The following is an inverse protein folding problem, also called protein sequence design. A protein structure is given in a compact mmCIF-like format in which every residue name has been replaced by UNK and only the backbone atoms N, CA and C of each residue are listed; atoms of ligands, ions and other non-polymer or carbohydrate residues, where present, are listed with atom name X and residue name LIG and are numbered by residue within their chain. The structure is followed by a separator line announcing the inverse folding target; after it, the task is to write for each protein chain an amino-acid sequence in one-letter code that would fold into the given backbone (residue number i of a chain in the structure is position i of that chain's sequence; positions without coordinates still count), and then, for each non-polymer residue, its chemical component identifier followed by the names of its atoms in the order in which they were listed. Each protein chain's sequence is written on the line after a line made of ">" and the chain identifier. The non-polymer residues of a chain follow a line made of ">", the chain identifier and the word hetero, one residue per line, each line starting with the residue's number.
data_IF_678045648333
#
_entry.id   IF_678045648333
#
_cell.length_a   1.000
_cell.length_b   1.000
_cell.length_c   1.000
_cell.angle_alpha   90.00
_cell.angle_beta   90.00
_cell.angle_gamma   90.00
#
_symmetry.space_group_name_H-M   'P 1'
#
loop_
_entity.id
_entity.type
_entity.pdbx_description
1 polymer ?
#
# COMPACT_ATOMS: atom_id res chain seq x y z
N UNK A 1 -13.32 -40.59 -70.36
CA UNK A 1 -14.09 -39.32 -70.46
C UNK A 1 -13.40 -38.27 -69.50
N UNK A 2 -13.32 -37.32 -69.16
CA UNK A 2 -12.90 -36.37 -68.32
C UNK A 2 -14.07 -34.73 -68.71
N UNK A 3 -14.65 -35.09 -68.09
CA UNK A 3 -15.69 -33.38 -68.64
C UNK A 3 -15.24 -32.36 -68.16
N UNK A 4 -14.20 -31.90 -67.10
CA UNK A 4 -13.96 -30.96 -66.53
C UNK A 4 -13.03 -30.55 -67.66
N UNK A 5 -11.90 -31.78 -68.31
CA UNK A 5 -11.11 -31.11 -69.68
C UNK A 5 -11.69 -30.87 -70.67
N UNK A 6 -13.27 -31.66 -71.08
CA UNK A 6 -14.01 -30.99 -72.30
C UNK A 6 -15.79 -32.12 -72.82
N UNK A 7 -16.22 -31.35 -72.03
CA UNK A 7 -17.80 -31.37 -71.78
C UNK A 7 -18.19 -32.10 -73.19
N UNK A 8 -17.87 -31.77 -74.38
CA UNK A 8 -18.85 -32.05 -75.25
C UNK A 8 -17.61 -32.52 -76.74
N UNK A 9 -17.78 -34.13 -77.37
CA UNK A 9 -16.96 -34.22 -78.20
C UNK A 9 -18.07 -34.44 -79.36
N UNK A 10 -17.37 -33.81 -80.39
CA UNK A 10 -17.72 -33.44 -81.96
C UNK A 10 -17.42 -34.53 -82.59
N UNK A 11 -18.36 -35.75 -83.09
CA UNK A 11 -17.62 -36.28 -84.13
C UNK A 11 -18.27 -36.36 -85.72
N UNK A 12 -17.37 -36.99 -86.46
CA UNK A 12 -18.40 -37.03 -88.33
C UNK A 12 -17.87 -38.79 -88.31
N UNK A 13 -19.08 -39.23 -88.81
CA UNK A 13 -19.38 -40.66 -88.86
C UNK A 13 -19.91 -40.57 -90.41
N UNK A 14 -18.79 -41.52 -91.28
CA UNK A 14 -18.69 -41.69 -92.68
C UNK A 14 -19.18 -43.15 -92.62
N UNK A 15 -20.43 -43.46 -93.92
CA UNK A 15 -20.68 -44.89 -93.95
C UNK A 15 -20.26 -44.67 -95.38
N UNK A 16 -19.89 -46.21 -96.02
CA UNK A 16 -19.35 -45.84 -97.70
C UNK A 16 -20.25 -47.35 -98.08
N UNK A 17 -20.85 -47.08 -99.24
CA UNK A 17 -21.17 -48.75 -99.93
C UNK A 17 -20.38 -49.16 -100.42
N UNK A 18 -20.30 -50.32 -100.61
CA UNK A 18 -19.55 -51.40 -101.86
C UNK A 18 -19.28 -51.17 -103.09
N UNK A 19 -19.84 -50.19 -103.83
CA UNK A 19 -20.12 -50.49 -105.11
C UNK A 19 -19.25 -49.46 -105.86
N UNK A 20 -19.45 -49.62 -107.31
CA UNK A 20 -18.32 -48.75 -108.10
C UNK A 20 -18.92 -48.05 -108.89
N UNK A 21 -19.19 -46.61 -108.74
CA UNK A 21 -18.38 -45.76 -107.31
C UNK A 21 -18.83 -45.89 -106.34
N UNK A 22 -17.96 -45.64 -105.37
CA UNK A 22 -18.39 -45.40 -103.67
C UNK A 22 -19.26 -44.34 -103.47
N UNK A 23 -20.74 -44.64 -102.79
CA UNK A 23 -21.52 -43.48 -102.39
C UNK A 23 -21.04 -43.14 -100.91
N UNK A 24 -21.31 -42.36 -100.40
CA UNK A 24 -20.69 -41.95 -98.64
C UNK A 24 -22.06 -41.65 -98.38
N UNK A 25 -22.25 -41.59 -96.87
CA UNK A 25 -23.14 -40.89 -96.34
C UNK A 25 -22.64 -40.58 -94.92
N UNK A 26 -22.86 -39.29 -94.91
CA UNK A 26 -21.99 -38.54 -93.01
C UNK A 26 -23.33 -38.10 -92.30
N UNK A 27 -22.52 -39.01 -90.95
CA UNK A 27 -23.61 -38.50 -89.39
C UNK A 27 -22.65 -37.41 -88.77
N UNK A 28 -23.46 -36.26 -88.24
CA UNK A 28 -22.52 -35.55 -87.14
C UNK A 28 -22.98 -35.99 -85.55
N UNK A 29 -22.21 -37.07 -85.02
CA UNK A 29 -22.60 -37.49 -83.39
C UNK A 29 -22.03 -36.11 -82.70
N UNK A 30 -22.87 -36.02 -81.75
CA UNK A 30 -22.31 -34.59 -80.66
C UNK A 30 -22.60 -36.21 -79.06
N UNK A 31 -21.22 -36.47 -78.95
CA UNK A 31 -20.95 -36.95 -77.25
C UNK A 31 -21.23 -35.90 -76.27
N UNK A 32 -22.22 -35.92 -75.36
CA UNK A 32 -22.10 -34.96 -74.40
C UNK A 32 -21.17 -35.64 -73.40
N UNK A 33 -20.28 -35.26 -72.47
CA UNK A 33 -20.23 -36.25 -71.19
C UNK A 33 -21.17 -35.92 -70.13
N UNK A 34 -21.54 -36.71 -68.93
CA UNK A 34 -21.87 -36.67 -68.09
C UNK A 34 -21.03 -36.25 -66.89
N UNK A 35 -21.52 -35.78 -65.96
CA UNK A 35 -20.86 -35.20 -64.63
C UNK A 35 -21.05 -36.53 -63.80
N UNK A 36 -19.72 -36.71 -63.07
CA UNK A 36 -19.61 -37.42 -61.87
C UNK A 36 -18.88 -36.88 -60.79
N UNK A 37 -18.90 -37.45 -59.47
CA UNK A 37 -18.40 -36.36 -58.28
C UNK A 37 -16.55 -37.13 -57.93
N UNK A 38 -16.51 -36.69 -58.77
CA UNK A 38 -14.82 -37.47 -59.07
C UNK A 38 -13.79 -36.29 -58.37
N UNK A 39 -14.27 -35.09 -58.52
CA UNK A 39 -13.26 -34.25 -57.70
C UNK A 39 -13.96 -33.31 -56.14
N UNK A 40 -13.07 -33.75 -55.40
CA UNK A 40 -13.18 -33.08 -53.87
C UNK A 40 -13.01 -31.62 -53.79
N UNK A 41 -14.19 -30.78 -52.82
CA UNK A 41 -13.54 -29.36 -52.66
C UNK A 41 -11.89 -28.72 -52.75
N UNK A 42 -11.83 -27.71 -52.73
CA UNK A 42 -10.69 -27.14 -52.89
C UNK A 42 -10.33 -25.72 -52.08
N UNK A 43 -9.70 -26.08 -50.62
CA UNK A 43 -9.70 -24.50 -50.26
C UNK A 43 -8.79 -23.92 -51.24
N UNK A 44 -8.85 -22.62 -51.16
CA UNK A 44 -7.90 -21.79 -51.64
C UNK A 44 -6.44 -21.20 -50.79
N UNK A 45 -6.60 -21.59 -49.37
CA UNK A 45 -5.44 -21.93 -48.27
C UNK A 45 -5.73 -22.58 -47.67
N UNK A 46 -4.72 -23.36 -47.20
CA UNK A 46 -4.48 -24.36 -46.10
C UNK A 46 -4.85 -23.94 -44.51
N UNK A 47 -4.40 -22.67 -44.49
CA UNK A 47 -4.80 -21.73 -42.78
C UNK A 47 -5.12 -20.41 -43.31
N UNK A 48 -6.09 -19.91 -42.42
CA UNK A 48 -7.12 -18.94 -42.73
C UNK A 48 -6.58 -18.46 -40.98
N UNK A 49 -6.31 -17.15 -41.18
CA UNK A 49 -5.70 -16.13 -40.06
C UNK A 49 -6.65 -15.05 -39.66
N UNK A 50 -7.20 -15.09 -38.67
CA UNK A 50 -7.74 -13.83 -38.14
C UNK A 50 -7.41 -13.42 -37.00
N UNK A 51 -7.76 -11.87 -36.85
CA UNK A 51 -7.87 -11.55 -35.29
C UNK A 51 -9.24 -10.74 -35.00
N UNK A 52 -9.27 -11.19 -33.73
CA UNK A 52 -10.70 -10.87 -33.01
C UNK A 52 -10.64 -10.01 -31.45
N UNK A 53 -11.18 -8.85 -31.39
CA UNK A 53 -11.23 -8.77 -29.80
C UNK A 53 -12.42 -8.99 -29.23
N UNK A 54 -11.96 -9.48 -28.06
CA UNK A 54 -12.42 -10.30 -26.87
C UNK A 54 -14.09 -9.61 -26.84
N UNK A 55 -13.93 -8.04 -26.72
CA UNK A 55 -14.83 -7.58 -26.36
C UNK A 55 -16.26 -7.58 -28.04
N UNK A 56 -15.83 -8.11 -28.95
CA UNK A 56 -16.57 -8.16 -30.16
C UNK A 56 -18.19 -9.02 -29.59
N UNK A 57 -19.06 -8.69 -30.36
CA UNK A 57 -20.39 -9.36 -29.59
C UNK A 57 -20.81 -10.20 -30.71
N UNK A 58 -21.65 -11.02 -29.88
CA UNK A 58 -21.95 -12.71 -30.85
C UNK A 58 -22.75 -12.30 -32.40
N UNK A 59 -22.59 -13.08 -33.33
CA UNK A 59 -22.64 -12.71 -34.44
C UNK A 59 -21.33 -11.70 -35.47
N UNK A 60 -20.44 -11.40 -34.84
CA UNK A 60 -19.37 -10.49 -35.32
C UNK A 60 -18.86 -11.52 -36.62
N UNK A 61 -18.40 -11.16 -37.62
CA UNK A 61 -18.06 -12.11 -38.96
C UNK A 61 -16.25 -11.98 -38.81
N UNK A 62 -16.00 -13.05 -38.71
CA UNK A 62 -14.53 -13.46 -38.49
C UNK A 62 -13.41 -13.32 -39.48
N UNK A 63 -14.39 -14.23 -40.26
CA UNK A 63 -13.47 -14.31 -41.80
C UNK A 63 -14.28 -15.17 -43.11
N UNK A 64 -14.32 -15.01 -43.74
CA UNK A 64 -14.73 -15.56 -44.97
C UNK A 64 -14.05 -17.49 -45.80
N UNK A 65 -14.42 -17.95 -45.27
CA UNK A 65 -13.57 -19.50 -46.02
C UNK A 65 -13.80 -19.38 -47.34
N UNK A 66 -12.85 -19.90 -48.61
CA UNK A 66 -13.61 -20.05 -49.59
C UNK A 66 -12.37 -21.36 -50.33
N UNK A 67 -13.51 -22.66 -50.36
CA UNK A 67 -13.58 -23.72 -51.60
C UNK A 67 -14.20 -23.16 -52.71
N UNK A 68 -13.58 -24.40 -53.82
CA UNK A 68 -13.93 -24.41 -55.26
C UNK A 68 -13.57 -26.10 -55.70
N UNK A 69 -15.44 -25.99 -56.45
CA UNK A 69 -15.34 -27.55 -56.45
C UNK A 69 -15.77 -27.29 -58.31
N UNK A 70 -14.84 -28.36 -59.11
CA UNK A 70 -14.56 -28.20 -60.65
C UNK A 70 -16.20 -28.84 -60.98
N UNK A 71 -16.99 -29.59 -60.65
CA UNK A 71 -17.83 -30.56 -60.71
C UNK A 71 -19.37 -29.67 -60.90
N UNK A 72 -19.98 -30.28 -61.92
CA UNK A 72 -21.03 -29.70 -62.04
C UNK A 72 -22.56 -29.85 -60.84
N UNK A 73 -23.19 -28.70 -60.91
CA UNK A 73 -24.59 -29.08 -60.04
C UNK A 73 -24.44 -29.09 -58.47
N UNK A 74 -24.88 -30.08 -58.06
CA UNK A 74 -25.10 -30.35 -56.78
C UNK A 74 -23.14 -30.88 -56.35
N UNK A 75 -22.95 -31.71 -57.06
CA UNK A 75 -21.17 -32.44 -56.95
C UNK A 75 -20.40 -30.90 -57.38
N UNK A 76 -20.95 -30.25 -57.64
CA UNK A 76 -19.74 -28.37 -57.60
C UNK A 76 -20.43 -27.97 -56.39
N UNK A 77 -21.40 -28.18 -55.32
CA UNK A 77 -22.38 -27.52 -54.42
C UNK A 77 -21.42 -27.32 -53.31
N UNK A 78 -20.18 -26.78 -52.91
CA UNK A 78 -19.69 -26.17 -51.89
C UNK A 78 -20.55 -25.81 -50.73
N UNK A 79 -20.16 -26.79 -49.32
CA UNK A 79 -21.05 -26.69 -48.35
C UNK A 79 -19.83 -26.64 -46.74
N UNK A 80 -20.07 -25.38 -45.89
CA UNK A 80 -18.97 -25.37 -45.16
C UNK A 80 -19.55 -25.64 -43.93
N UNK A 81 -18.81 -26.25 -42.79
CA UNK A 81 -18.84 -26.71 -41.56
C UNK A 81 -17.61 -27.01 -40.43
N UNK A 82 -17.59 -26.40 -39.17
CA UNK A 82 -16.68 -26.90 -38.57
C UNK A 82 -16.63 -28.12 -37.82
N UNK A 83 -15.41 -28.80 -37.74
CA UNK A 83 -15.27 -30.33 -37.46
C UNK A 83 -15.22 -30.18 -35.64
N UNK A 84 -16.52 -30.08 -35.58
CA UNK A 84 -16.37 -29.95 -33.43
C UNK A 84 -16.30 -31.21 -33.13
N UNK A 85 -16.10 -32.26 -33.50
CA UNK A 85 -14.78 -33.52 -32.87
C UNK A 85 -13.88 -33.32 -32.93
N UNK A 86 -12.99 -32.46 -33.94
CA UNK A 86 -11.56 -31.85 -33.45
C UNK A 86 -11.06 -30.43 -32.80
N UNK A 87 -12.12 -29.45 -33.18
CA UNK A 87 -12.17 -28.04 -32.55
C UNK A 87 -13.51 -27.72 -32.15
N UNK A 88 -13.25 -26.87 -31.48
CA UNK A 88 -14.46 -26.18 -30.82
C UNK A 88 -15.45 -26.73 -30.24
N UNK A 89 -15.35 -27.70 -29.25
CA UNK A 89 -16.52 -28.61 -28.76
C UNK A 89 -17.51 -27.68 -27.83
N UNK A 90 -16.68 -26.28 -27.24
CA UNK A 90 -17.77 -25.51 -26.40
C UNK A 90 -18.76 -24.52 -27.74
N UNK A 91 -18.56 -24.36 -28.81
CA UNK A 91 -19.16 -23.90 -29.87
C UNK A 91 -19.15 -22.16 -29.75
N UNK A 92 -17.94 -21.22 -29.87
CA UNK A 92 -17.93 -20.10 -29.79
C UNK A 92 -17.94 -19.46 -31.25
N UNK A 93 -17.78 -20.42 -32.07
CA UNK A 93 -18.21 -20.30 -33.37
C UNK A 93 -19.04 -21.06 -34.43
N UNK A 94 -19.57 -20.32 -35.47
CA UNK A 94 -20.61 -21.02 -36.08
C UNK A 94 -20.37 -20.34 -37.75
N UNK A 95 -20.14 -21.58 -38.47
CA UNK A 95 -19.67 -21.06 -40.19
C UNK A 95 -21.26 -21.16 -40.76
N UNK A 96 -21.13 -19.83 -41.50
CA UNK A 96 -22.70 -20.19 -42.12
C UNK A 96 -22.12 -21.41 -43.97
N UNK A 97 -23.44 -22.10 -44.11
CA UNK A 97 -23.00 -23.28 -44.52
C UNK A 97 -22.94 -23.47 -46.14
N UNK A 98 -23.14 -22.02 -46.74
CA UNK A 98 -23.50 -21.65 -47.88
C UNK A 98 -22.39 -20.73 -48.46
N UNK A 99 -22.38 -19.82 -47.66
CA UNK A 99 -21.40 -18.14 -47.62
C UNK A 99 -19.72 -18.84 -47.52
N UNK A 100 -19.76 -19.41 -46.67
CA UNK A 100 -18.09 -19.69 -45.98
C UNK A 100 -18.07 -18.42 -44.79
N UNK A 101 -19.24 -17.78 -44.03
CA UNK A 101 -18.96 -16.73 -43.07
C UNK A 101 -18.53 -17.54 -42.04
N UNK A 102 -17.40 -17.05 -41.19
CA UNK A 102 -17.38 -17.35 -40.26
C UNK A 102 -17.56 -16.71 -39.11
N UNK A 103 -18.69 -16.79 -37.98
CA UNK A 103 -18.91 -15.94 -37.20
C UNK A 103 -18.53 -16.24 -35.78
N UNK A 104 -18.23 -15.50 -34.78
CA UNK A 104 -18.29 -15.44 -33.36
C UNK A 104 -20.14 -15.97 -32.81
N UNK A 105 -20.03 -16.54 -31.99
CA UNK A 105 -21.89 -17.16 -31.34
C UNK A 105 -21.41 -16.90 -29.58
N UNK A 106 -20.60 -16.62 -29.18
CA UNK A 106 -20.58 -16.66 -27.75
C UNK A 106 -19.36 -15.71 -27.46
N UNK A 107 -19.70 -14.83 -26.05
CA UNK A 107 -18.77 -14.07 -25.86
C UNK A 107 -17.40 -14.45 -25.68
N UNK A 108 -16.07 -14.00 -25.71
CA UNK A 108 -14.54 -14.08 -25.90
C UNK A 108 -13.96 -13.92 -24.70
N UNK A 109 -13.22 -14.39 -24.29
CA UNK A 109 -12.28 -14.04 -22.89
C UNK A 109 -10.75 -14.43 -23.00
N UNK A 110 -10.12 -13.55 -23.34
CA UNK A 110 -8.53 -13.88 -23.39
C UNK A 110 -7.60 -14.29 -22.55
N UNK A 111 -8.02 -13.58 -21.05
CA UNK A 111 -7.38 -14.04 -19.91
C UNK A 111 -7.69 -16.08 -19.87
N UNK A 112 -8.58 -16.14 -20.29
CA UNK A 112 -8.90 -17.59 -20.06
C UNK A 112 -8.37 -18.54 -21.36
N UNK A 113 -8.65 -17.88 -22.90
CA UNK A 113 -8.29 -18.52 -23.89
C UNK A 113 -7.68 -17.12 -25.22
N UNK A 114 -6.32 -17.19 -25.01
CA UNK A 114 -6.20 -15.74 -26.08
C UNK A 114 -5.62 -16.88 -28.07
N UNK A 115 -5.85 -17.86 -28.09
CA UNK A 115 -6.23 -18.17 -29.22
C UNK A 115 -7.05 -19.70 -29.72
N UNK A 116 -7.64 -19.45 -30.46
CA UNK A 116 -8.89 -20.57 -30.92
C UNK A 116 -7.99 -21.11 -32.20
N UNK A 117 -8.05 -22.54 -32.75
CA UNK A 117 -7.66 -23.29 -33.64
C UNK A 117 -8.76 -23.66 -34.19
N UNK A 118 -9.45 -23.63 -35.02
CA UNK A 118 -10.36 -24.29 -35.90
C UNK A 118 -10.04 -25.31 -36.70
N UNK A 119 -10.77 -26.69 -36.93
CA UNK A 119 -10.72 -27.10 -38.36
C UNK A 119 -11.90 -27.15 -38.88
N UNK A 120 -11.81 -26.94 -40.76
CA UNK A 120 -13.15 -26.51 -41.13
C UNK A 120 -13.25 -27.49 -42.38
N UNK A 121 -13.84 -28.20 -42.73
CA UNK A 121 -14.50 -29.06 -43.61
C UNK A 121 -15.17 -28.45 -44.44
N UNK A 122 -14.91 -28.33 -45.87
CA UNK A 122 -15.48 -28.18 -47.19
C UNK A 122 -16.36 -29.31 -47.67
N UNK A 123 -17.42 -29.52 -48.00
CA UNK A 123 -17.71 -30.71 -48.54
C UNK A 123 -18.71 -30.63 -49.42
N UNK A 124 -18.59 -31.09 -50.49
CA UNK A 124 -19.57 -31.13 -51.73
C UNK A 124 -21.02 -32.04 -51.78
N UNK A 125 -22.17 -31.43 -52.67
CA UNK A 125 -23.46 -32.72 -52.88
C UNK A 125 -23.65 -33.65 -53.45
N UNK A 126 -22.29 -34.74 -53.64
CA UNK A 126 -22.43 -35.93 -53.59
C UNK A 126 -23.48 -36.91 -54.02
N UNK A 127 -23.77 -37.49 -54.53
CA UNK A 127 -24.94 -38.52 -54.22
C UNK A 127 -24.92 -40.14 -53.60
N UNK A 128 -25.52 -39.91 -53.07
CA UNK A 128 -25.64 -41.52 -52.55
C UNK A 128 -25.84 -42.35 -52.99
N UNK A 129 -24.64 -43.80 -52.86
CA UNK A 129 -24.23 -44.65 -51.95
C UNK A 129 -22.66 -43.96 -51.69
N UNK A 130 -22.15 -43.27 -52.56
CA UNK A 130 -20.53 -42.37 -52.24
C UNK A 130 -20.54 -41.20 -51.64
N UNK A 131 -21.77 -40.25 -51.36
CA UNK A 131 -22.12 -39.34 -50.88
C UNK A 131 -20.78 -38.21 -50.81
N UNK A 132 -20.59 -37.03 -50.46
CA UNK A 132 -20.18 -36.11 -51.01
C UNK A 132 -18.82 -35.65 -50.66
N UNK A 133 -17.60 -35.99 -51.72
CA UNK A 133 -16.25 -35.52 -51.27
C UNK A 133 -15.69 -34.54 -50.26
N UNK A 134 -14.54 -34.41 -49.90
CA UNK A 134 -14.74 -33.06 -48.37
C UNK A 134 -12.97 -32.69 -48.34
N UNK A 135 -13.08 -31.72 -48.33
CA UNK A 135 -11.72 -31.06 -47.74
C UNK A 135 -11.59 -30.28 -46.29
N UNK A 136 -10.18 -30.88 -45.79
CA UNK A 136 -10.38 -30.13 -44.60
C UNK A 136 -9.19 -28.06 -44.61
N UNK A 137 -9.50 -27.22 -43.94
CA UNK A 137 -8.29 -26.66 -43.93
C UNK A 137 -8.33 -26.19 -42.05
N UNK A 138 -7.26 -24.93 -41.79
CA UNK A 138 -7.29 -24.77 -40.45
C UNK A 138 -7.64 -23.22 -40.48
N UNK A 139 -8.08 -23.08 -39.23
CA UNK A 139 -8.63 -20.84 -39.01
C UNK A 139 -7.57 -20.69 -37.47
N UNK A 140 -6.75 -19.78 -37.77
CA UNK A 140 -6.30 -19.39 -36.16
C UNK A 140 -7.16 -18.13 -36.01
N UNK A 141 -7.09 -17.84 -34.78
CA UNK A 141 -8.27 -16.69 -34.65
C UNK A 141 -7.37 -16.63 -33.12
N UNK A 142 -6.38 -15.02 -33.37
CA UNK A 142 -6.16 -14.90 -32.00
C UNK A 142 -6.58 -13.84 -31.71
N UNK A 143 -7.00 -13.73 -30.25
CA UNK A 143 -8.04 -12.83 -29.89
C UNK A 143 -7.32 -11.82 -28.77
N UNK A 144 -7.60 -10.38 -29.45
CA UNK A 144 -6.94 -9.12 -29.16
C UNK A 144 -7.78 -8.90 -27.66
N UNK A 145 -6.46 -8.29 -27.37
CA UNK A 145 -7.14 -7.88 -25.54
C UNK A 145 -7.40 -6.08 -25.38
N UNK A 146 -8.07 -5.93 -24.64
CA UNK A 146 -8.96 -4.86 -23.83
C UNK A 146 -8.93 -5.02 -22.38
N UNK A 147 -9.12 -3.70 -22.29
CA UNK A 147 -8.60 -3.49 -20.90
C UNK A 147 -9.81 -3.47 -20.27
N UNK A 148 -10.31 -4.83 -19.77
CA UNK A 148 -11.34 -5.29 -18.77
C UNK A 148 -11.13 -6.38 -17.78
N UNK A 149 -9.90 -6.41 -17.33
CA UNK A 149 -9.09 -6.26 -15.90
C UNK A 149 -9.05 -5.09 -15.79
N UNK A 150 -8.96 -4.69 -14.04
CA UNK A 150 -8.48 -3.58 -12.94
C UNK A 150 -7.68 -4.16 -12.24
N UNK A 151 -6.54 -3.49 -12.00
CA UNK A 151 -5.41 -4.05 -10.71
C UNK A 151 -6.06 -4.43 -9.46
N UNK A 152 -5.16 -5.82 -8.89
CA UNK A 152 -5.64 -6.06 -8.19
C UNK A 152 -4.43 -6.30 -6.82
N UNK A 153 -4.60 -5.58 -5.48
CA UNK A 153 -3.75 -5.59 -4.55
C UNK A 153 -3.57 -7.15 -4.36
N UNK A 154 -2.77 -7.77 -3.99
CA UNK A 154 -2.31 -9.15 -3.00
C UNK A 154 -2.39 -9.02 -1.99
N UNK A 155 -2.83 -8.04 -1.18
CA UNK A 155 -3.22 -8.00 0.71
C UNK A 155 -4.33 -6.93 0.70
N UNK A 156 -5.53 -7.26 1.33
CA UNK A 156 -6.57 -6.34 1.73
C UNK A 156 -6.11 -4.81 2.55
N UNK A 157 -5.14 -5.01 3.53
CA UNK A 157 -4.00 -4.50 4.54
C UNK A 157 -2.81 -4.47 4.67
N UNK A 158 -1.92 -3.32 4.48
CA UNK A 158 -1.10 -3.38 5.06
C UNK A 158 -0.65 -2.35 6.42
N UNK A 159 0.25 -2.91 7.01
CA UNK A 159 0.12 -2.08 8.38
C UNK A 159 2.07 -2.26 8.58
N UNK A 160 2.83 -1.30 9.15
CA UNK A 160 3.66 -1.21 9.20
C UNK A 160 4.45 -0.39 10.84
N UNK A 161 5.44 -0.20 11.24
CA UNK A 161 6.20 0.25 12.11
C UNK A 161 7.12 1.14 11.80
N UNK A 162 7.04 2.37 12.33
CA UNK A 162 8.97 2.42 12.18
C UNK A 162 9.13 4.12 12.62
N UNK A 163 10.80 4.01 13.03
CA UNK A 163 11.03 4.98 14.12
C UNK A 163 10.70 6.49 13.60
N UNK A 164 10.94 7.34 14.41
CA UNK A 164 10.65 8.83 14.58
C UNK A 164 12.09 9.13 13.39
N UNK A 165 13.17 8.51 14.35
CA UNK A 165 13.96 8.69 13.60
C UNK A 165 14.73 8.10 12.06
N UNK A 166 13.83 7.27 11.61
CA UNK A 166 14.15 7.19 10.25
C UNK A 166 14.37 8.10 8.81
N UNK A 167 15.96 7.68 8.45
CA UNK A 167 16.44 8.78 7.47
C UNK A 167 15.51 9.04 6.50
N UNK A 168 15.22 10.41 6.03
CA UNK A 168 15.09 10.52 4.53
C UNK A 168 14.90 9.02 3.21
N UNK A 169 14.69 8.71 2.71
CA UNK A 169 14.82 7.77 1.08
C UNK A 169 14.83 6.63 1.91
N UNK A 170 14.57 6.03 2.85
CA UNK A 170 14.27 4.38 3.42
C UNK A 170 12.81 4.28 3.03
N UNK A 171 13.39 2.99 2.91
CA UNK A 171 12.15 2.38 2.10
C UNK A 171 11.25 1.19 3.09
N UNK A 172 10.02 1.37 3.01
CA UNK A 172 9.00 1.32 4.57
C UNK A 172 8.06 -0.12 4.21
N UNK A 173 8.05 -0.17 3.08
CA UNK A 173 6.63 -1.17 2.90
C UNK A 173 6.82 -1.24 0.93
N UNK A 174 6.28 -2.22 0.65
CA UNK A 174 6.39 -2.75 -0.71
C UNK A 174 4.85 -2.96 -0.80
N UNK A 175 3.97 -2.42 -1.30
CA UNK A 175 2.58 -2.30 -2.04
C UNK A 175 2.53 -3.10 -3.46
N UNK A 176 1.95 -4.28 -3.76
CA UNK A 176 2.14 -4.92 -4.60
C UNK A 176 0.87 -5.15 -5.44
N UNK A 177 0.22 -4.96 -6.75
CA UNK A 177 -1.00 -4.82 -7.34
C UNK A 177 -0.65 -5.83 -8.55
N UNK A 178 -1.38 -6.26 -8.99
CA UNK A 178 -1.62 -7.28 -10.49
C UNK A 178 -2.36 -7.17 -11.42
N UNK A 179 -2.51 -7.43 -12.59
CA UNK A 179 -3.18 -6.83 -13.80
C UNK A 179 -3.21 -7.97 -14.71
N UNK A 180 -4.28 -8.63 -15.11
CA UNK A 180 -4.42 -9.65 -16.17
C UNK A 180 -4.41 -9.38 -17.38
N UNK A 181 -4.51 -7.97 -17.62
CA UNK A 181 -4.45 -7.84 -19.00
C UNK A 181 -3.13 -7.77 -19.66
N UNK A 182 -2.88 -7.97 -21.11
CA UNK A 182 -1.68 -8.07 -21.65
C UNK A 182 -0.94 -6.33 -22.42
N UNK A 183 0.21 -6.03 -21.93
CA UNK A 183 1.09 -5.52 -22.37
C UNK A 183 0.86 -4.07 -21.71
N UNK A 184 -0.10 -2.95 -22.25
CA UNK A 184 0.48 -1.30 -21.30
C UNK A 184 -1.15 -1.57 -20.43
N UNK A 185 -2.22 -2.80 -21.04
CA UNK A 185 -3.69 -2.82 -19.85
C UNK A 185 -2.96 -3.78 -18.87
N UNK A 186 -2.09 -4.19 -18.56
CA UNK A 186 -1.73 -5.61 -17.69
C UNK A 186 -0.21 -4.57 -17.03
N UNK A 187 0.31 -3.03 -17.38
CA UNK A 187 0.96 -2.30 -16.35
C UNK A 187 0.68 -1.60 -15.82
N UNK A 188 0.58 -2.25 -14.23
CA UNK A 188 0.36 -0.87 -13.17
C UNK A 188 1.17 0.18 -12.64
N UNK A 189 0.91 1.45 -12.46
CA UNK A 189 1.41 2.47 -11.86
C UNK A 189 0.61 2.68 -10.47
N UNK A 190 1.49 3.30 -9.50
CA UNK A 190 1.08 3.50 -8.29
C UNK A 190 1.17 4.83 -8.14
N UNK A 191 0.17 5.01 -7.33
CA UNK A 191 -0.08 6.30 -6.65
C UNK A 191 -0.48 6.79 -5.29
N UNK A 192 -0.03 7.42 -4.18
CA UNK A 192 -0.68 7.61 -2.64
C UNK A 192 -1.07 9.16 -2.63
N UNK A 193 -2.30 9.10 -1.77
CA UNK A 193 -3.04 10.18 -1.32
C UNK A 193 -2.94 9.83 0.61
N UNK A 194 -3.35 11.08 0.57
CA UNK A 194 -3.74 10.27 2.20
C UNK A 194 -2.78 11.32 2.77
N UNK A 195 -1.31 11.97 2.63
CA UNK A 195 -0.21 12.24 3.28
C UNK A 195 -0.51 13.93 2.87
N UNK A 196 -1.19 14.63 3.48
CA UNK A 196 -1.02 16.47 3.45
C UNK A 196 0.24 16.88 3.46
N UNK A 197 0.94 16.30 4.41
CA UNK A 197 2.34 17.55 4.66
C UNK A 197 3.70 16.46 3.63
N UNK A 198 3.38 15.54 3.08
CA UNK A 198 4.35 14.84 2.26
C UNK A 198 5.49 14.20 2.53
N UNK A 199 5.38 13.65 3.65
CA UNK A 199 5.91 12.83 4.53
C UNK A 199 6.28 11.94 3.91
N UNK A 200 5.85 11.06 3.04
CA UNK A 200 6.36 9.88 2.14
C UNK A 200 6.07 9.93 0.77
N UNK A 201 6.75 9.12 0.06
CA UNK A 201 6.52 8.95 -1.56
C UNK A 201 6.37 7.39 -1.50
N UNK A 202 5.46 7.00 -3.28
CA UNK A 202 5.39 5.87 -3.20
C UNK A 202 5.97 5.49 -4.81
N UNK A 203 6.52 5.03 -4.82
CA UNK A 203 7.59 4.59 -6.18
C UNK A 203 6.30 4.14 -7.00
N UNK A 204 6.12 4.74 -8.29
CA UNK A 204 4.63 4.95 -8.98
C UNK A 204 5.11 3.31 -10.06
N UNK A 205 6.53 3.00 -10.10
CA UNK A 205 6.38 1.88 -10.81
C UNK A 205 6.36 0.52 -10.00
N UNK A 206 7.22 0.48 -8.73
CA UNK A 206 7.74 -0.51 -8.15
C UNK A 206 6.17 -0.61 -7.02
N UNK A 207 5.63 0.14 -6.08
CA UNK A 207 5.47 0.11 -5.35
C UNK A 207 6.16 0.29 -4.12
N UNK A 208 6.93 0.49 -4.46
CA UNK A 208 7.89 1.30 -2.81
C UNK A 208 7.87 2.21 -2.01
N UNK A 209 6.79 2.29 -1.06
CA UNK A 209 6.71 3.47 -0.11
C UNK A 209 8.10 3.45 0.50
N UNK A 210 8.39 4.74 0.41
CA UNK A 210 9.77 5.48 0.96
C UNK A 210 9.50 6.80 2.01
N UNK A 211 10.09 6.87 3.34
CA UNK A 211 10.42 8.46 3.72
C UNK A 211 10.75 9.24 2.64
N UNK A 212 9.96 10.41 2.66
CA UNK A 212 10.22 11.65 2.21
C UNK A 212 11.03 12.75 3.01
N UNK A 213 10.46 12.99 4.31
CA UNK A 213 11.15 13.97 5.10
C UNK A 213 11.34 13.33 6.18
N UNK A 214 11.99 13.75 7.08
CA UNK A 214 12.01 13.61 8.69
C UNK A 214 10.94 13.80 9.24
N UNK A 215 11.05 12.52 10.31
CA UNK A 215 9.48 12.40 11.23
C UNK A 215 9.57 12.61 12.67
N UNK A 216 8.93 13.54 13.22
CA UNK A 216 9.39 13.64 14.48
C UNK A 216 7.80 13.47 15.33
N UNK A 217 8.51 12.92 16.43
CA UNK A 217 6.64 11.89 16.98
C UNK A 217 6.74 13.14 18.18
N UNK A 218 7.30 13.95 18.24
CA UNK A 218 6.64 14.76 19.53
C UNK A 218 5.69 15.84 18.73
N UNK A 219 6.05 16.34 17.81
CA UNK A 219 5.35 17.43 17.35
C UNK A 219 4.21 17.15 16.44
N UNK A 220 4.28 15.93 15.43
CA UNK A 220 3.36 15.42 14.52
C UNK A 220 2.71 14.47 14.97
N UNK A 221 2.04 13.91 13.92
CA UNK A 221 0.82 12.52 14.46
C UNK A 221 1.76 11.17 14.43
N UNK A 222 1.56 10.66 15.50
CA UNK A 222 2.21 8.82 15.60
C UNK A 222 1.64 7.92 14.71
N UNK A 223 0.50 8.47 13.87
CA UNK A 223 -0.04 7.58 12.87
C UNK A 223 -0.16 8.25 11.53
N UNK A 224 0.22 7.56 10.09
CA UNK A 224 -0.14 8.13 9.02
C UNK A 224 -1.35 6.93 8.42
N UNK A 225 -2.48 7.05 7.83
CA UNK A 225 -2.90 6.51 6.66
C UNK A 225 -2.48 7.22 5.25
N UNK A 226 -2.11 6.30 4.79
CA UNK A 226 -1.84 6.12 3.12
C UNK A 226 -3.06 5.40 2.45
N UNK A 227 -3.83 6.47 1.48
CA UNK A 227 -4.37 5.84 0.50
C UNK A 227 -3.85 5.55 -0.83
N UNK A 228 -3.23 4.23 -1.43
CA UNK A 228 -3.07 4.04 -2.71
C UNK A 228 -3.87 3.35 -3.35
N UNK A 229 -3.46 3.77 -4.72
CA UNK A 229 -4.66 3.41 -6.02
C UNK A 229 -3.26 2.95 -7.11
N UNK A 230 -3.57 1.96 -7.66
CA UNK A 230 -3.11 1.25 -8.87
C UNK A 230 -3.76 1.32 -10.05
N UNK A 231 -3.20 1.93 -10.73
CA UNK A 231 -3.72 2.32 -12.34
C UNK A 231 -3.16 1.40 -13.32
N UNK A 232 -3.98 0.90 -14.29
CA UNK A 232 -3.77 0.28 -15.37
C UNK A 232 -2.95 1.03 -16.30
N UNK A 233 -1.85 1.14 -17.72
CA UNK A 233 -1.89 2.12 -18.58
C UNK A 233 -2.77 2.49 -19.53
N UNK A 234 -3.97 1.69 -19.54
CA UNK A 234 -5.28 1.76 -20.54
C UNK A 234 -5.82 3.37 -20.88
N UNK A 235 -6.67 3.70 -21.92
CA UNK A 235 -7.05 4.35 -22.13
C UNK A 235 -8.59 4.77 -22.31
N UNK A 236 -9.48 5.17 -21.44
CA UNK A 236 -9.29 5.07 -20.42
C UNK A 236 -8.79 4.11 -19.54
N UNK A 237 -7.91 4.23 -17.92
CA UNK A 237 -7.25 4.09 -17.42
C UNK A 237 -7.99 3.05 -16.63
N UNK A 238 -8.00 1.59 -15.80
CA UNK A 238 -8.40 1.20 -14.75
C UNK A 238 -8.03 1.07 -13.60
N UNK A 239 -8.93 1.88 -12.94
CA UNK A 239 -8.36 2.59 -11.08
C UNK A 239 -8.54 1.44 -9.91
N UNK A 240 -8.04 0.57 -9.56
CA UNK A 240 -8.14 0.41 -8.26
C UNK A 240 -8.17 0.97 -7.09
N UNK A 241 -8.74 1.35 -6.21
CA UNK A 241 -8.63 2.08 -4.52
C UNK A 241 -8.59 1.46 -3.87
N UNK A 242 -7.58 1.32 -2.98
CA UNK A 242 -7.08 0.45 -1.54
C UNK A 242 -8.32 1.88 -0.87
N UNK A 243 -9.38 1.75 -1.16
CA UNK A 243 -10.73 2.94 -0.28
C UNK A 243 -11.98 2.57 -0.13
N UNK A 244 -12.65 2.35 0.86
CA UNK A 244 -13.77 2.07 1.08
C UNK A 244 -15.14 1.86 0.41
N UNK A 245 -15.21 0.28 0.33
CA UNK A 245 -17.08 -0.19 0.17
C UNK A 245 -17.73 0.64 0.88
N UNK A 246 -18.63 1.84 1.05
CA UNK A 246 -19.83 2.18 1.68
C UNK A 246 -20.06 1.24 2.27
N UNK A 247 -20.36 0.53 3.46
CA UNK A 247 -21.22 -0.45 3.91
C UNK A 247 -22.02 0.50 5.08
N UNK A 248 -23.04 0.31 5.07
CA UNK A 248 -24.09 1.48 6.15
C UNK A 248 -23.41 1.18 7.36
N UNK A 249 -23.13 2.25 7.92
CA UNK A 249 -22.26 2.74 9.13
C UNK A 249 -23.09 2.41 10.12
N UNK A 250 -24.07 1.42 11.35
CA UNK A 250 -24.22 1.43 12.35
C UNK A 250 -22.98 0.29 12.85
N UNK A 251 -22.24 -0.09 13.09
CA UNK A 251 -21.39 -0.92 13.33
C UNK A 251 -20.22 -0.36 13.51
N UNK A 252 -19.79 0.12 14.65
CA UNK A 252 -18.23 0.40 15.23
C UNK A 252 -17.11 -0.32 15.22
N UNK A 253 -16.83 -1.42 14.25
CA UNK A 253 -16.33 -2.21 14.02
C UNK A 253 -15.66 -1.86 12.59
N UNK A 254 -15.26 -0.93 12.03
CA UNK A 254 -14.56 -0.77 10.29
C UNK A 254 -13.36 -0.37 10.66
N UNK A 255 -12.58 -1.17 10.61
CA UNK A 255 -10.99 -0.77 10.14
C UNK A 255 -11.08 -0.67 8.43
N UNK A 256 -10.70 0.45 7.85
CA UNK A 256 -10.59 0.96 6.51
C UNK A 256 -9.46 0.56 6.12
N UNK A 257 -9.59 -0.56 4.83
CA UNK A 257 -8.81 -0.77 3.98
C UNK A 257 -7.67 0.56 3.54
N UNK A 258 -6.80 0.49 4.25
CA UNK A 258 -5.41 1.45 3.75
C UNK A 258 -4.15 1.22 4.05
N UNK A 259 -3.07 2.01 3.75
CA UNK A 259 -1.89 1.30 4.88
C UNK A 259 -1.52 2.50 5.94
N UNK A 260 -1.64 1.84 7.27
CA UNK A 260 -1.12 2.08 8.11
C UNK A 260 -0.08 2.01 8.47
N UNK A 261 0.75 3.52 8.81
CA UNK A 261 2.06 3.54 8.94
C UNK A 261 2.17 4.22 10.94
N UNK A 262 2.52 3.66 11.74
CA UNK A 262 2.67 3.35 13.07
C UNK A 262 4.36 4.24 13.64
N UNK A 263 4.31 5.59 13.87
CA UNK A 263 5.81 6.08 14.27
C UNK A 263 5.55 5.56 15.80
N UNK A 264 7.30 5.04 15.86
CA UNK A 264 7.43 4.35 17.05
C UNK A 264 8.35 5.79 17.72
N UNK A 265 8.40 5.45 18.92
CA UNK A 265 8.80 6.76 19.70
C UNK A 265 10.33 6.26 20.03
N UNK A 266 11.05 7.41 20.12
CA UNK A 266 12.56 6.92 20.52
C UNK A 266 12.72 7.94 21.48
N UNK A 267 13.68 7.52 22.96
CA UNK A 267 13.76 8.62 23.78
C UNK A 267 15.07 9.32 23.71
N UNK A 268 14.74 10.31 23.04
CA UNK A 268 15.59 11.24 22.23
C UNK A 268 15.47 12.60 22.89
N UNK A 269 14.24 13.12 24.09
CA UNK A 269 14.12 14.14 24.51
C UNK A 269 14.75 13.97 25.93
N UNK A 270 15.30 14.79 27.01
CA UNK A 270 15.78 14.40 28.28
C UNK A 270 14.62 15.32 29.11
N UNK A 271 14.85 14.95 30.54
CA UNK A 271 13.55 15.31 31.30
C UNK A 271 14.68 17.19 31.48
N UNK A 272 13.29 18.12 31.30
CA UNK A 272 13.31 19.59 31.35
C UNK A 272 12.36 20.31 33.07
N UNK A 273 13.43 20.91 34.00
CA UNK A 273 12.79 21.18 34.78
C UNK A 273 12.04 22.61 34.61
N UNK A 274 11.06 22.86 35.53
CA UNK A 274 9.57 23.93 35.28
C UNK A 274 9.46 24.37 36.47
N UNK A 275 9.80 23.47 37.47
CA UNK A 275 9.47 24.13 39.14
C UNK A 275 10.98 24.88 39.53
N UNK A 276 10.69 26.01 40.08
CA UNK A 276 11.47 26.89 40.78
C UNK A 276 12.80 26.36 41.34
N UNK A 277 14.26 27.19 40.60
CA UNK A 277 15.50 26.96 41.81
C UNK A 277 15.15 27.31 43.26
N UNK A 278 14.44 27.72 43.42
CA UNK A 278 14.41 28.65 44.73
C UNK A 278 13.40 28.33 45.79
N UNK A 279 13.46 27.46 46.62
CA UNK A 279 12.19 27.81 47.94
C UNK A 279 12.89 28.26 49.26
N UNK A 280 11.75 28.89 50.15
CA UNK A 280 11.82 29.08 51.19
C UNK A 280 11.01 28.10 52.36
N UNK A 281 11.73 28.35 53.69
CA UNK A 281 10.81 27.10 54.54
C UNK A 281 11.02 27.98 55.98
N UNK A 282 9.84 28.07 57.03
CA UNK A 282 10.49 28.17 58.31
C UNK A 282 11.11 27.04 58.92
N UNK A 283 12.16 27.76 60.14
CA UNK A 283 12.82 26.65 60.74
C UNK A 283 12.05 25.74 61.67
N UNK A 284 10.69 26.66 62.19
CA UNK A 284 9.64 25.65 63.11
C UNK A 284 8.80 24.61 62.68
N UNK A 285 9.14 24.46 61.26
CA UNK A 285 8.02 23.43 60.65
C UNK A 285 8.28 22.04 61.06
N UNK A 286 7.18 21.64 61.18
CA UNK A 286 7.10 19.62 61.59
C UNK A 286 7.74 18.95 60.36
N UNK A 287 8.16 18.02 61.11
CA UNK A 287 9.12 16.66 59.83
C UNK A 287 7.81 16.90 58.95
N UNK A 288 8.14 16.11 58.43
CA UNK A 288 7.06 15.70 57.04
C UNK A 288 6.54 17.28 55.87
N UNK A 289 6.65 18.44 56.83
CA UNK A 289 6.05 19.75 55.74
C UNK A 289 6.92 19.34 54.61
N UNK A 290 5.84 20.01 53.82
CA UNK A 290 6.09 20.37 52.43
C UNK A 290 6.97 21.31 51.78
N UNK A 291 8.19 21.53 51.54
CA UNK A 291 9.01 22.52 51.10
C UNK A 291 8.47 22.67 49.70
N UNK A 292 8.92 22.10 48.72
CA UNK A 292 9.13 22.39 47.17
C UNK A 292 8.49 21.27 46.81
N UNK A 293 8.06 21.47 45.66
CA UNK A 293 7.47 20.25 44.34
C UNK A 293 8.03 20.69 43.35
N UNK A 294 9.13 19.53 43.74
CA UNK A 294 10.11 19.38 42.23
C UNK A 294 9.19 18.54 40.38
N UNK A 295 9.48 19.39 39.41
CA UNK A 295 8.60 19.51 38.60
C UNK A 295 9.36 19.67 37.39
N UNK A 296 9.84 18.61 36.57
CA UNK A 296 10.47 18.30 35.33
C UNK A 296 9.29 17.29 34.56
N UNK A 297 9.66 17.86 33.22
CA UNK A 297 8.31 17.50 31.83
C UNK A 297 9.64 16.60 30.76
N UNK A 298 8.89 15.80 30.46
CA UNK A 298 9.91 15.02 29.12
C UNK A 298 8.87 15.08 28.21
N UNK A 299 8.85 15.48 26.83
CA UNK A 299 8.00 15.10 25.86
C UNK A 299 7.53 13.90 25.08
N UNK A 300 8.78 12.66 25.62
CA UNK A 300 8.50 11.67 24.99
C UNK A 300 7.57 10.70 25.60
N UNK A 301 7.47 9.57 24.60
CA UNK A 301 5.58 8.79 24.96
C UNK A 301 5.78 7.88 26.12
N UNK A 302 5.13 7.46 27.08
CA UNK A 302 5.47 6.34 27.95
C UNK A 302 6.61 5.96 28.78
N UNK A 303 7.40 5.42 28.75
CA UNK A 303 8.62 4.67 29.37
C UNK A 303 9.63 6.30 29.17
N UNK A 304 9.51 6.43 28.30
CA UNK A 304 11.16 7.35 27.57
C UNK A 304 10.43 8.85 28.42
N UNK A 305 9.00 8.92 28.27
CA UNK A 305 8.84 10.47 29.19
C UNK A 305 8.42 10.25 30.56
N UNK A 306 8.96 8.85 31.01
CA UNK A 306 8.16 9.29 32.59
C UNK A 306 9.61 9.63 33.58
N UNK A 307 9.34 10.33 34.29
CA UNK A 307 10.21 11.24 34.97
C UNK A 307 10.23 10.41 36.31
N UNK A 308 11.32 10.19 36.97
CA UNK A 308 11.91 9.74 38.04
C UNK A 308 12.78 11.51 38.94
N UNK A 309 12.66 10.93 40.13
CA UNK A 309 13.44 12.48 40.83
C UNK A 309 14.16 11.67 41.82
N UNK A 310 15.81 12.39 42.25
CA UNK A 310 16.58 11.95 43.13
C UNK A 310 17.27 13.21 44.10
N UNK A 311 17.62 12.84 45.08
CA UNK A 311 18.68 13.79 45.23
C UNK A 311 19.91 13.50 45.34
N UNK A 312 21.04 14.31 44.53
CA UNK A 312 22.19 13.85 44.59
C UNK A 312 23.57 14.36 45.07
N UNK A 313 23.45 15.82 45.54
CA UNK A 313 23.75 16.14 46.73
C UNK A 313 23.63 17.02 47.50
N UNK A 314 23.79 17.59 48.52
CA UNK A 314 23.28 18.82 49.44
C UNK A 314 23.00 18.53 50.54
N UNK A 315 22.15 17.10 50.67
CA UNK A 315 21.37 16.94 51.76
C UNK A 315 22.44 16.34 52.37
N UNK A 316 22.84 16.28 52.95
CA UNK A 316 24.46 15.13 53.45
C UNK A 316 23.86 14.44 54.94
N UNK A 317 23.19 15.86 55.53
CA UNK A 317 22.76 15.93 56.92
C UNK A 317 21.03 15.08 56.77
N UNK A 318 20.80 14.68 55.17
CA UNK A 318 19.21 13.98 55.51
C UNK A 318 18.08 14.90 56.43
N UNK A 319 18.59 16.38 56.12
CA UNK A 319 17.28 17.44 56.17
C UNK A 319 15.99 17.02 55.73
N UNK A 320 16.56 16.67 54.60
CA UNK A 320 14.90 16.54 52.86
C UNK A 320 15.08 15.36 52.65
N UNK A 321 13.67 14.54 52.63
CA UNK A 321 13.22 13.21 51.64
C UNK A 321 12.62 13.88 50.51
N UNK A 322 13.05 13.25 49.32
CA UNK A 322 12.51 13.77 47.92
C UNK A 322 11.50 12.42 47.25
N UNK A 323 10.49 12.65 47.41
CA UNK A 323 9.55 11.32 46.59
C UNK A 323 10.06 11.13 45.34
N UNK A 324 10.08 10.00 44.81
CA UNK A 324 10.70 9.57 43.80
C UNK A 324 9.79 9.86 42.40
N UNK A 325 8.46 9.82 42.54
CA UNK A 325 7.47 10.06 42.00
C UNK A 325 6.51 11.10 41.36
N UNK A 326 6.10 11.75 42.95
CA UNK A 326 5.65 12.56 42.73
C UNK A 326 6.37 13.72 42.92
N UNK A 327 7.65 13.82 43.28
CA UNK A 327 8.59 15.08 43.10
C UNK A 327 8.26 16.03 44.29
N UNK A 328 7.81 15.49 45.32
CA UNK A 328 7.31 16.44 46.72
C UNK A 328 8.75 16.23 47.61
N UNK A 329 9.20 17.32 47.83
CA UNK A 329 10.21 17.49 49.03
C UNK A 329 9.84 17.97 50.15
N UNK A 330 9.74 17.21 50.95
CA UNK A 330 9.39 17.03 52.56
C UNK A 330 10.78 17.24 53.82
N UNK A 331 10.54 18.01 54.64
CA UNK A 331 11.74 17.64 55.92
C UNK A 331 11.17 16.87 56.28
N UNK A 332 12.42 16.02 56.56
CA UNK A 332 12.82 14.44 57.19
C UNK A 332 13.06 14.83 58.37
N UNK A 333 13.41 16.29 58.98
CA UNK A 333 14.18 16.32 60.47
C UNK A 333 13.55 18.24 60.91
N UNK A 334 13.89 18.34 62.20
CA UNK A 334 13.66 19.74 62.06
C UNK A 334 14.70 20.79 61.83
N UNK A 335 14.46 21.77 61.26
CA UNK A 335 15.45 22.62 60.88
C UNK A 335 15.87 23.63 62.05
N UNK A 336 17.12 24.13 61.82
CA UNK A 336 17.29 25.19 62.22
C UNK A 336 18.13 25.77 61.89
N UNK A 337 18.20 27.28 61.70
CA UNK A 337 19.23 28.32 60.88
C UNK A 337 19.94 28.84 61.70
N UNK A 338 20.24 29.11 62.69
CA UNK A 338 21.03 29.63 63.44
C UNK A 338 22.57 28.38 63.21
N UNK A 339 22.48 26.69 62.87
CA UNK A 339 22.57 25.82 62.26
C UNK A 339 22.91 25.86 60.88
N UNK A 340 22.24 26.05 60.30
CA UNK A 340 22.47 25.96 59.01
C UNK A 340 21.16 26.75 57.99
N UNK A 341 21.76 27.91 57.51
CA UNK A 341 20.35 28.99 56.67
C UNK A 341 20.33 28.35 55.53
N UNK A 342 20.88 27.84 54.60
CA UNK A 342 20.70 27.48 53.58
C UNK A 342 21.48 26.09 53.00
N UNK A 343 20.32 25.81 52.33
CA UNK A 343 20.26 23.99 51.38
C UNK A 343 20.86 23.82 50.01
N UNK A 344 21.70 23.39 49.27
CA UNK A 344 21.56 23.91 47.94
C UNK A 344 21.76 22.70 47.77
N UNK A 345 20.83 22.00 46.81
CA UNK A 345 20.57 20.31 46.71
C UNK A 345 20.56 20.57 45.36
N UNK A 346 21.46 19.63 44.74
CA UNK A 346 21.35 19.28 43.25
C UNK A 346 20.54 18.04 43.33
N UNK A 347 19.47 18.15 42.49
CA UNK A 347 18.26 17.43 42.03
C UNK A 347 18.42 16.74 41.08
N UNK A 348 18.20 15.82 40.34
CA UNK A 348 18.10 14.88 39.23
C UNK A 348 16.80 14.68 38.12
N UNK A 349 16.94 15.12 37.08
CA UNK A 349 15.18 14.39 36.87
C UNK A 349 15.68 13.49 35.88
N UNK A 350 14.96 11.90 35.94
CA UNK A 350 15.62 10.69 35.13
C UNK A 350 14.32 10.44 34.56
N UNK A 351 14.46 9.96 32.96
CA UNK A 351 13.60 9.42 32.39
C UNK A 351 13.65 7.55 32.65
N UNK A 352 12.67 6.70 32.06
CA UNK A 352 12.62 5.74 32.60
C UNK A 352 13.22 4.82 30.94
N UNK A 353 13.73 5.83 29.78
CA UNK A 353 14.39 5.45 28.86
C UNK A 353 15.14 4.65 28.51
N UNK A 354 15.69 4.51 27.46
CA UNK A 354 16.96 3.32 27.07
C UNK A 354 17.47 3.85 25.78
N UNK A 355 18.81 4.61 25.86
CA UNK A 355 19.65 4.68 27.00
C UNK A 355 18.71 5.69 27.64
N UNK A 356 18.73 5.59 29.40
CA UNK A 356 18.02 6.79 30.05
C UNK A 356 18.76 8.31 30.27
N UNK A 357 18.12 9.16 29.79
CA UNK A 357 18.29 10.72 30.04
C UNK A 357 18.12 11.19 31.10
N UNK A 358 18.79 12.48 31.31
CA UNK A 358 18.62 12.86 32.79
C UNK A 358 18.86 14.35 32.51
N UNK A 359 18.41 14.93 33.36
CA UNK A 359 19.05 16.58 33.71
C UNK A 359 19.13 16.72 34.98
N UNK A 360 19.73 17.71 35.48
CA UNK A 360 20.53 18.55 37.15
C UNK A 360 19.66 19.72 37.16
N UNK A 361 19.22 20.14 38.68
CA UNK A 361 18.79 21.55 39.09
C UNK A 361 19.50 21.72 39.90
N UNK A 362 20.19 23.24 40.34
CA UNK A 362 20.53 23.07 41.89
C UNK A 362 19.79 23.88 42.05
N UNK A 363 18.68 23.17 43.50
CA UNK A 363 17.63 24.01 44.65
C UNK A 363 18.16 24.56 45.40
N UNK A 364 17.97 25.62 45.70
CA UNK A 364 18.47 26.74 46.97
C UNK A 364 17.23 26.12 47.65
N UNK A 365 17.37 26.21 48.89
CA UNK A 365 16.01 26.16 50.13
C UNK A 365 17.03 27.31 50.95
N UNK A 366 15.78 28.49 50.83
CA UNK A 366 16.48 29.43 52.28
C UNK A 366 15.74 29.11 53.43
N UNK A 367 16.78 28.76 54.86
CA UNK A 367 15.52 28.45 55.94
C UNK A 367 15.24 30.01 56.53
N UNK A 368 13.81 30.37 56.84
CA UNK A 368 13.61 31.56 57.49
C UNK A 368 13.63 31.55 58.90
N UNK A 369 14.02 32.69 59.14
CA UNK A 369 14.12 33.39 60.66
C UNK A 369 12.71 32.55 61.61
N UNK A 370 12.81 32.24 62.79
CA UNK A 370 11.98 32.48 63.70
C UNK A 370 12.35 32.44 64.93
N UNK A 371 11.97 33.73 66.06
CA UNK A 371 12.76 34.38 67.01
C UNK A 371 12.64 33.46 68.17
N UNK A 372 13.61 32.00 67.95
CA UNK A 372 13.41 31.44 69.16
C UNK A 372 14.76 30.88 70.45
N UNK A 373 15.83 32.08 69.96
CA UNK A 373 16.43 32.04 70.47
C UNK A 373 16.40 33.53 71.36
N UNK A 374 17.07 33.34 72.61
CA UNK A 374 17.31 34.75 73.65
C UNK A 374 18.88 35.22 73.67
N UNK A 375 18.69 36.88 73.67
CA UNK A 375 19.58 37.61 73.91
C UNK A 375 20.76 37.33 75.05
N UNK A 376 21.83 36.72 74.59
CA UNK A 376 22.75 36.71 75.62
C UNK A 376 23.44 37.39 76.22
N UNK A 377 23.85 38.09 77.17
CA UNK A 377 25.25 38.62 77.52
C UNK A 377 26.79 38.00 77.47
N UNK A 378 27.21 38.99 76.91
CA UNK A 378 29.09 38.69 76.22
C UNK A 378 29.85 38.23 77.67
N UNK A 379 29.53 38.57 78.84
CA UNK A 379 30.26 38.06 80.23
C UNK A 379 28.97 37.55 80.99
N UNK A 380 29.50 36.85 81.31
CA UNK A 380 28.34 35.96 82.79
C UNK A 380 28.21 37.17 84.08
N UNK A 381 29.28 38.08 84.35
CA UNK A 381 29.71 38.80 85.15
C UNK A 381 30.00 40.35 84.59
N UNK A 382 29.46 41.07 85.05
CA UNK A 382 29.67 42.97 84.91
C UNK A 382 30.35 43.67 86.12
N UNK A 383 31.28 43.78 85.95
CA UNK A 383 31.74 44.59 87.36
C UNK A 383 32.67 45.60 87.22
N UNK A 384 31.89 46.63 87.81
CA UNK A 384 32.61 48.12 87.63
C UNK A 384 32.73 48.78 88.69
N UNK A 385 33.64 50.11 89.26
CA UNK A 385 33.05 50.57 90.49
C UNK A 385 32.89 52.05 89.60
N UNK A 386 32.05 53.03 90.23
CA UNK A 386 31.53 54.44 90.19
C UNK A 386 32.05 55.05 92.24
N UNK A 387 32.82 56.10 91.71
CA UNK A 387 33.18 56.85 93.06
C UNK A 387 31.53 57.60 93.36
N UNK A 388 31.52 57.86 94.87
CA UNK A 388 30.72 58.78 95.15
C UNK A 388 30.79 60.20 94.97
N UNK A 389 29.64 60.86 94.76
CA UNK A 389 29.40 61.98 94.17
C UNK A 389 30.18 62.20 92.65
N UNK A 390 29.87 61.18 91.57
CA UNK A 390 29.57 61.51 90.34
C UNK A 390 28.19 61.84 89.90
N UNK A 391 28.53 62.67 88.42
CA UNK A 391 27.67 64.19 88.39
C UNK A 391 26.42 62.84 87.51
N UNK A 392 25.00 63.52 87.72
CA UNK A 392 24.37 62.67 87.01
C UNK A 392 24.27 62.80 85.22
N UNK A 393 24.06 61.01 84.66
CA UNK A 393 24.46 60.71 83.42
C UNK A 393 26.10 60.45 83.47
N UNK A 394 26.65 60.17 84.70
CA UNK A 394 28.48 59.95 84.19
C UNK A 394 27.94 58.35 84.04
N UNK A 395 28.75 58.01 82.94
CA UNK A 395 28.47 56.69 82.26
C UNK A 395 29.19 55.84 83.07
N UNK A 396 28.62 54.66 83.60
CA UNK A 396 29.24 53.34 84.79
C UNK A 396 29.71 52.24 83.95
N UNK A 397 28.99 51.22 83.20
CA UNK A 397 29.52 50.04 82.24
C UNK A 397 28.74 50.36 81.05
N UNK A 398 28.99 49.77 80.01
CA UNK A 398 28.58 49.42 78.76
C UNK A 398 28.52 47.68 79.07
N UNK A 399 26.85 47.29 78.69
CA UNK A 399 26.99 45.54 78.96
C UNK A 399 26.68 45.55 76.98
N UNK A 400 26.87 44.37 77.01
CA UNK A 400 26.62 43.74 75.21
C UNK A 400 26.35 42.43 75.43
N UNK A 401 24.93 42.32 75.01
CA UNK A 401 24.03 41.25 74.34
C UNK A 401 24.40 40.70 73.13
N UNK A 402 24.16 39.63 72.75
CA UNK A 402 24.21 38.85 71.44
C UNK A 402 23.19 38.24 70.89
N UNK A 403 22.20 38.44 70.41
CA UNK A 403 21.33 37.80 69.87
C UNK A 403 21.52 37.18 68.54
N UNK A 404 20.91 35.41 68.43
CA UNK A 404 21.56 34.68 67.40
C UNK A 404 20.52 34.44 66.59
N UNK A 405 18.82 35.03 66.04
CA UNK A 405 18.13 35.29 65.35
C UNK A 405 18.64 36.58 64.56
N UNK A 406 18.11 36.60 63.17
CA UNK A 406 18.22 37.13 62.30
C UNK A 406 16.90 38.13 62.16
N UNK A 407 17.33 39.45 62.36
CA UNK A 407 16.41 40.69 62.40
C UNK A 407 16.33 41.56 61.01
#
# INVERSE_FOLDING_TARGET
>A
LDRERAEVHRLVVEAWDGGSPRLRGRLRVSVRVLDENDNAPTFNRSEYRARLREDAPPGTAVCRLRATDPDLGANGEVRYAINRRQSDPDGYFAVEERSGILRLRRPLDREARALHRLVVEARDGGAQPEGGLSAQAFVRIEIEDINDNQPIFEQDIYVTSISSHTQPGTEILNVVATDRDLGIYGIVTYISSGDPHGKFSIDPQFGIIRTKKQLDHETQSSEYTLHIAAEDCGSPPLTSLLMLTAINLTDRRLDSLAVKIVILDINDNSPSFTSSSLSYVMEDVEVGFLVHHVIAKDPDEGRNGQVTYHILSGNENKAFVLDKITGLLTTAQFLDREIQECYSLTVMALDDGSPALSATQVLTIVVLDVNDETPVFTKQLYETAVRENEDPGTFVIKVEAVDRDAG
#
